data_IF_964884462441
#
_entry.id   IF_964884462441
#
_cell.length_a   1.000
_cell.length_b   1.000
_cell.length_c   1.000
_cell.angle_alpha   90.00
_cell.angle_beta   90.00
_cell.angle_gamma   90.00
#
_symmetry.space_group_name_H-M   'P 1'
#
loop_
_entity.id
_entity.type
_entity.pdbx_description
1 polymer ?
#
# COMPACT_ATOMS: atom_id res chain seq x y z
N UNK A 1 -7.03 54.48 -76.16
CA UNK A 1 -6.69 55.29 -74.75
C UNK A 1 -7.90 53.64 -74.02
N UNK A 2 -6.72 53.24 -73.52
CA UNK A 2 -7.48 51.75 -72.73
C UNK A 2 -6.78 52.43 -71.00
N UNK A 3 -7.63 52.35 -70.24
CA UNK A 3 -7.75 52.17 -68.73
C UNK A 3 -7.47 51.23 -67.81
N UNK A 4 -6.48 50.44 -67.96
CA UNK A 4 -6.28 48.59 -67.12
C UNK A 4 -6.31 48.84 -65.63
N UNK A 5 -7.70 48.83 -65.11
CA UNK A 5 -7.74 48.51 -63.90
C UNK A 5 -7.19 47.42 -63.03
N UNK A 6 -6.17 47.30 -61.82
CA UNK A 6 -5.55 46.61 -61.33
C UNK A 6 -6.36 46.57 -60.59
N UNK A 7 -6.92 44.75 -60.06
CA UNK A 7 -7.36 44.41 -58.42
C UNK A 7 -6.60 44.17 -58.09
N UNK A 8 -6.51 44.65 -56.64
CA UNK A 8 -5.58 43.84 -55.20
C UNK A 8 -6.35 42.83 -54.79
N UNK A 9 -5.91 41.43 -54.74
CA UNK A 9 -6.17 40.86 -53.89
C UNK A 9 -5.50 40.80 -52.32
N UNK A 10 -6.38 41.04 -51.40
CA UNK A 10 -6.02 41.30 -49.97
C UNK A 10 -6.03 39.63 -49.81
N UNK A 11 -4.53 38.92 -49.48
CA UNK A 11 -5.04 38.04 -48.51
C UNK A 11 -5.05 37.48 -46.99
N UNK A 12 -6.07 37.31 -46.74
CA UNK A 12 -6.00 37.64 -45.46
C UNK A 12 -6.07 35.90 -44.89
N UNK A 13 -4.17 35.89 -44.37
CA UNK A 13 -4.19 34.71 -44.15
C UNK A 13 -4.53 34.27 -42.29
N UNK A 14 -5.15 33.42 -42.47
CA UNK A 14 -5.67 33.07 -40.84
C UNK A 14 -4.71 31.99 -40.61
N UNK A 15 -4.09 32.70 -39.19
CA UNK A 15 -2.98 31.96 -38.27
C UNK A 15 -4.18 31.33 -37.63
N UNK A 16 -3.87 29.95 -37.47
CA UNK A 16 -4.40 28.45 -36.88
C UNK A 16 -3.15 28.22 -35.90
N UNK A 17 -3.71 29.35 -34.25
CA UNK A 17 -2.87 29.39 -33.30
C UNK A 17 -3.39 27.70 -32.77
N UNK A 18 -2.39 26.61 -33.31
CA UNK A 18 -2.78 25.33 -32.50
C UNK A 18 -1.86 25.25 -30.95
N UNK A 19 -3.07 25.57 -30.13
CA UNK A 19 -3.13 25.53 -28.40
C UNK A 19 -2.58 23.77 -28.26
N UNK A 20 -1.52 23.94 -28.21
CA UNK A 20 -1.06 22.06 -27.66
C UNK A 20 -1.13 22.78 -26.17
N UNK A 21 -2.43 21.38 -25.48
CA UNK A 21 -1.97 21.56 -23.86
C UNK A 21 -1.85 20.35 -23.90
N UNK A 22 -0.46 20.29 -23.26
CA UNK A 22 0.73 19.45 -22.74
C UNK A 22 -0.20 18.97 -21.58
N UNK A 23 -1.18 17.99 -21.41
CA UNK A 23 -1.51 17.37 -20.41
C UNK A 23 -0.08 16.66 -19.34
N UNK A 24 0.32 17.85 -18.73
CA UNK A 24 1.29 16.50 -17.63
C UNK A 24 0.58 15.48 -16.84
N UNK A 25 1.30 14.65 -17.44
CA UNK A 25 0.75 13.27 -16.58
C UNK A 25 1.34 13.10 -15.34
N UNK A 26 0.23 13.51 -14.30
CA UNK A 26 0.85 13.98 -12.91
C UNK A 26 1.20 12.17 -12.46
N UNK A 27 2.29 12.06 -12.35
CA UNK A 27 3.08 10.50 -11.95
C UNK A 27 2.32 10.37 -10.67
N UNK A 28 2.19 9.54 -9.90
CA UNK A 28 2.29 9.15 -8.74
C UNK A 28 3.25 9.08 -8.07
N UNK A 29 3.55 10.34 -7.02
CA UNK A 29 4.98 10.62 -6.19
C UNK A 29 4.64 9.60 -5.06
N UNK A 30 4.98 8.48 -4.80
CA UNK A 30 4.45 8.19 -3.53
C UNK A 30 5.78 8.22 -2.85
N UNK A 31 5.51 8.35 -1.47
CA UNK A 31 5.93 8.53 -0.84
C UNK A 31 5.59 7.63 0.72
N UNK A 32 6.72 6.98 1.01
CA UNK A 32 6.81 5.87 2.39
C UNK A 32 7.97 6.60 3.53
N UNK A 33 6.82 6.59 4.70
CA UNK A 33 7.15 7.47 5.51
C UNK A 33 7.68 6.17 7.14
N UNK A 34 8.91 5.88 7.30
CA UNK A 34 8.87 4.87 8.42
C UNK A 34 9.30 5.55 9.64
N UNK A 35 8.46 5.56 10.58
CA UNK A 35 8.86 5.79 12.36
C UNK A 35 9.05 4.15 13.21
N UNK A 36 9.98 4.30 14.36
CA UNK A 36 10.23 3.42 14.88
C UNK A 36 9.98 3.57 16.10
N UNK A 37 9.38 2.94 17.28
CA UNK A 37 9.74 3.16 18.79
C UNK A 37 10.61 1.90 19.35
N UNK A 38 11.25 2.26 20.48
CA UNK A 38 12.52 1.52 20.84
C UNK A 38 11.76 1.46 22.38
N UNK A 39 12.18 0.46 23.50
CA UNK A 39 12.36 0.68 24.92
C UNK A 39 11.08 1.62 25.84
N UNK A 40 10.63 2.68 26.25
CA UNK A 40 9.75 3.10 26.81
C UNK A 40 9.01 3.65 26.05
N UNK A 41 9.13 4.12 24.62
CA UNK A 41 8.50 4.56 23.73
C UNK A 41 7.53 4.16 23.03
N UNK A 42 8.17 2.45 23.32
CA UNK A 42 7.15 1.59 22.30
C UNK A 42 6.09 1.16 23.25
N UNK A 43 4.67 1.51 22.89
CA UNK A 43 3.55 1.56 23.90
C UNK A 43 2.40 1.36 23.17
N UNK A 44 1.52 0.54 24.00
CA UNK A 44 0.43 0.01 23.24
C UNK A 44 -0.49 0.80 22.63
N UNK A 45 -0.33 2.30 22.83
CA UNK A 45 -0.97 3.13 22.01
C UNK A 45 -0.33 3.51 20.55
N UNK A 46 0.70 2.79 20.13
CA UNK A 46 1.45 2.67 18.86
C UNK A 46 1.60 4.52 18.78
N UNK A 47 1.95 5.22 19.31
CA UNK A 47 2.54 7.00 19.11
C UNK A 47 3.83 6.86 18.34
N UNK A 48 3.95 7.38 16.83
CA UNK A 48 4.88 7.30 16.28
C UNK A 48 5.05 9.29 16.21
N UNK A 49 6.28 9.80 15.74
CA UNK A 49 6.77 10.63 15.82
C UNK A 49 5.45 11.42 13.89
N UNK A 50 6.02 10.74 13.06
CA UNK A 50 5.22 10.79 11.58
C UNK A 50 4.56 9.75 10.88
N UNK A 51 3.95 8.95 11.92
CA UNK A 51 3.12 7.66 10.94
C UNK A 51 1.96 7.87 12.02
N UNK A 52 0.47 8.03 11.69
CA UNK A 52 -0.86 8.04 12.61
C UNK A 52 -0.75 6.73 13.56
N UNK A 53 -1.05 6.74 14.45
CA UNK A 53 -1.36 6.10 15.63
C UNK A 53 -2.72 5.12 14.38
N UNK A 54 -2.82 3.93 14.85
CA UNK A 54 -3.50 2.85 14.39
C UNK A 54 -5.28 3.35 14.77
N UNK A 55 -6.46 3.43 13.59
CA UNK A 55 -7.34 3.54 14.04
C UNK A 55 -7.82 2.24 13.65
N UNK A 56 -9.16 2.32 14.79
CA UNK A 56 -10.16 1.51 14.64
C UNK A 56 -11.16 1.66 13.54
N UNK A 57 -11.57 2.39 13.41
CA UNK A 57 -12.79 3.04 12.31
C UNK A 57 -12.03 3.33 10.96
N UNK A 58 -11.64 2.32 9.58
CA UNK A 58 -10.81 2.81 8.42
C UNK A 58 -11.91 2.12 7.34
N UNK A 59 -10.96 2.20 6.31
CA UNK A 59 -11.82 1.34 5.12
C UNK A 59 -11.56 -0.26 5.61
N UNK A 60 -10.22 -0.55 6.17
CA UNK A 60 -9.56 -1.87 6.12
C UNK A 60 -10.38 -2.56 7.13
N UNK A 61 -10.98 -2.12 7.91
CA UNK A 61 -11.83 -2.56 8.88
C UNK A 61 -13.36 -3.36 8.66
N UNK A 62 -13.82 -2.58 6.93
CA UNK A 62 -15.15 -3.33 6.65
C UNK A 62 -14.50 -3.95 5.38
N UNK A 63 -13.08 -4.33 5.15
CA UNK A 63 -12.74 -4.79 3.68
C UNK A 63 -12.77 -6.55 4.36
N UNK A 64 -13.19 -7.28 3.19
CA UNK A 64 -12.78 -8.87 2.82
C UNK A 64 -11.01 -8.92 3.20
N UNK A 65 -10.55 -9.66 4.60
CA UNK A 65 -9.44 -9.75 3.94
C UNK A 65 -9.28 -11.55 3.96
N UNK A 66 -8.12 -11.49 3.05
CA UNK A 66 -8.13 -13.23 2.20
C UNK A 66 -6.71 -13.42 2.60
N UNK A 67 -6.56 -14.52 3.18
CA UNK A 67 -5.04 -15.27 2.77
C UNK A 67 -4.68 -16.06 1.66
N UNK A 68 -4.31 -15.30 0.39
CA UNK A 68 -3.72 -16.15 -0.75
C UNK A 68 -2.69 -17.01 -0.65
N UNK A 69 -2.19 -16.96 -0.26
CA UNK A 69 -0.52 -17.45 -0.54
C UNK A 69 0.41 -17.43 0.81
N UNK A 70 0.90 -18.74 1.23
CA UNK A 70 1.44 -18.95 2.51
C UNK A 70 0.31 -19.57 3.52
N UNK A 71 0.96 -19.70 4.49
CA UNK A 71 0.34 -20.05 5.91
C UNK A 71 0.17 -19.40 7.46
N UNK A 72 -0.54 -19.25 7.65
CA UNK A 72 -0.80 -18.92 9.07
C UNK A 72 0.11 -19.45 10.10
N UNK A 73 0.82 -18.64 10.84
CA UNK A 73 1.58 -19.76 11.85
C UNK A 73 0.12 -19.66 12.93
N UNK A 74 0.40 -21.37 13.49
CA UNK A 74 -1.11 -21.38 14.51
C UNK A 74 -0.49 -20.86 16.16
N UNK A 75 0.07 -20.63 16.21
CA UNK A 75 0.28 -19.85 17.30
C UNK A 75 0.01 -17.87 17.23
N UNK A 76 -0.03 -17.67 16.24
CA UNK A 76 -0.89 -16.42 15.72
C UNK A 76 -1.73 -16.16 15.91
N UNK A 77 -2.26 -14.38 15.48
CA UNK A 77 -3.55 -14.51 15.06
C UNK A 77 -3.61 -14.74 13.72
N UNK A 78 -5.40 -14.95 13.87
CA UNK A 78 -5.78 -15.44 12.22
C UNK A 78 -5.18 -13.68 11.25
N UNK A 79 -5.66 -14.14 9.76
CA UNK A 79 -5.55 -13.01 9.11
C UNK A 79 -6.57 -11.65 9.40
N UNK A 80 -7.95 -12.04 9.99
CA UNK A 80 -8.56 -10.63 10.22
C UNK A 80 -7.84 -9.97 11.13
N UNK A 81 -6.71 -9.92 12.21
CA UNK A 81 -6.14 -9.15 13.11
C UNK A 81 -5.38 -8.13 12.23
N UNK A 82 -5.67 -8.28 11.29
CA UNK A 82 -4.65 -7.08 10.69
C UNK A 82 -5.85 -5.64 10.37
N UNK A 83 -6.61 -6.04 10.66
CA UNK A 83 -7.66 -4.54 10.65
C UNK A 83 -8.46 -4.89 11.65
N UNK A 84 -8.58 -5.27 12.65
CA UNK A 84 -9.64 -5.53 13.50
C UNK A 84 -9.53 -4.89 14.59
N UNK A 85 -8.72 -3.42 14.51
CA UNK A 85 -8.30 -2.67 15.68
C UNK A 85 -8.16 -2.53 16.80
N UNK A 86 -7.33 -4.10 16.95
CA UNK A 86 -7.09 -4.44 17.88
C UNK A 86 -5.41 -4.44 18.16
N UNK A 87 -4.80 -4.10 18.77
CA UNK A 87 -3.51 -3.76 19.28
C UNK A 87 -2.39 -4.51 20.38
N UNK A 88 -1.45 -5.03 20.24
CA UNK A 88 -0.93 -6.20 20.92
C UNK A 88 -0.70 -5.07 22.63
N UNK A 89 -0.73 -5.24 23.55
CA UNK A 89 -0.45 -4.72 24.89
C UNK A 89 1.06 -4.38 25.11
N UNK A 90 1.84 -5.56 24.48
CA UNK A 90 3.09 -5.58 24.66
C UNK A 90 3.83 -6.76 23.36
N UNK A 91 4.84 -6.19 23.35
CA UNK A 91 5.98 -6.88 22.52
C UNK A 91 5.57 -8.20 22.59
N UNK A 92 5.84 -9.13 21.27
CA UNK A 92 5.75 -10.42 21.11
C UNK A 92 4.25 -11.12 22.04
N UNK A 93 3.61 -10.46 21.62
CA UNK A 93 2.04 -11.03 22.12
C UNK A 93 1.56 -11.67 20.69
N UNK A 94 1.73 -13.05 20.31
CA UNK A 94 1.11 -13.59 19.06
C UNK A 94 0.32 -13.58 18.70
N UNK A 95 -1.14 -13.79 19.57
CA UNK A 95 -2.30 -14.25 19.55
C UNK A 95 -3.06 -12.24 18.97
N UNK A 96 -2.29 -11.36 18.97
CA UNK A 96 -2.63 -9.87 18.70
C UNK A 96 -1.93 -9.40 17.41
N UNK A 97 -1.26 -10.18 16.60
CA UNK A 97 -0.54 -10.37 15.45
C UNK A 97 -0.83 -11.31 14.45
N UNK A 98 -1.01 -11.04 13.35
CA UNK A 98 -0.78 -12.01 12.01
C UNK A 98 0.90 -12.26 11.82
N UNK A 99 1.24 -13.46 11.36
CA UNK A 99 2.58 -13.60 10.92
C UNK A 99 2.38 -15.12 10.05
N UNK A 100 3.56 -15.26 9.60
CA UNK A 100 3.45 -16.81 8.53
C UNK A 100 4.31 -17.33 9.34
N UNK A 101 3.67 -18.92 9.25
CA UNK A 101 4.29 -20.46 9.78
C UNK A 101 6.40 -20.09 9.70
N UNK A 102 6.98 -20.72 10.94
CA UNK A 102 7.85 -20.69 10.62
C UNK A 102 8.59 -21.14 9.53
N UNK A 103 9.02 -21.07 9.05
CA UNK A 103 10.23 -21.90 7.51
C UNK A 103 9.33 -21.13 6.67
N UNK A 104 8.62 -20.46 6.54
CA UNK A 104 8.12 -19.82 4.73
C UNK A 104 8.48 -18.48 4.98
N UNK A 105 8.22 -18.02 3.01
CA UNK A 105 9.12 -16.92 3.00
C UNK A 105 7.98 -15.79 2.93
N UNK A 106 7.24 -16.26 3.75
CA UNK A 106 5.88 -14.84 3.36
C UNK A 106 4.91 -15.42 2.85
N UNK A 107 3.91 -14.59 1.70
CA UNK A 107 2.92 -14.83 1.69
C UNK A 107 2.32 -13.61 0.74
N UNK A 108 0.94 -14.03 0.52
CA UNK A 108 0.22 -12.70 0.00
C UNK A 108 -0.88 -12.52 0.63
N UNK A 109 -1.69 -11.48 0.96
CA UNK A 109 -3.19 -11.18 1.50
C UNK A 109 -3.60 -10.06 0.73
N UNK A 110 -4.68 -10.26 -0.04
CA UNK A 110 -6.19 -9.14 -0.31
C UNK A 110 -6.97 -9.06 0.42
N UNK A 111 -6.96 -7.63 0.80
CA UNK A 111 -8.28 -6.52 0.76
C UNK A 111 -8.88 -6.78 -0.03
N UNK A 112 -10.68 -6.57 0.09
CA UNK A 112 -11.49 -6.39 -0.82
C UNK A 112 -12.22 -5.22 -0.21
N UNK A 113 -12.44 -4.00 -1.04
CA UNK A 113 -13.75 -3.27 -0.14
C UNK A 113 -14.89 -3.09 -0.66
N UNK A 114 -15.23 -4.07 -1.59
CA UNK A 114 -16.63 -4.32 -2.29
C UNK A 114 -16.86 -3.65 -3.33
N UNK A 115 -16.11 -2.20 -3.39
CA UNK A 115 -16.55 -1.29 -4.67
C UNK A 115 -15.27 -0.40 -4.30
N UNK A 116 -14.64 0.32 -5.90
CA UNK A 116 -13.81 1.13 -5.55
C UNK A 116 -13.99 2.43 -4.26
N UNK A 117 -12.76 2.76 -4.10
CA UNK A 117 -12.84 3.13 -2.84
C UNK A 117 -11.31 4.59 -3.46
N UNK A 118 -11.56 5.45 -2.67
CA UNK A 118 -10.29 6.84 -3.18
C UNK A 118 -9.30 6.36 -2.12
N UNK A 119 -8.87 5.75 -2.42
CA UNK A 119 -7.35 5.55 -1.29
C UNK A 119 -6.37 7.09 -1.37
N UNK A 120 -6.50 7.42 0.24
CA UNK A 120 -5.64 8.43 0.91
C UNK A 120 -3.89 7.99 1.20
N UNK A 121 -4.18 6.75 2.16
CA UNK A 121 -2.95 6.76 2.68
C UNK A 121 -3.33 4.91 3.31
N UNK A 122 -2.03 4.17 3.31
CA UNK A 122 -1.87 3.22 3.51
C UNK A 122 -0.72 3.25 4.90
N UNK A 123 -1.34 2.47 5.74
CA UNK A 123 -0.62 2.43 7.35
C UNK A 123 -0.73 0.82 7.87
N UNK A 124 0.93 0.41 7.83
CA UNK A 124 0.77 -0.84 8.83
C UNK A 124 2.01 -0.56 9.97
N UNK A 125 1.58 -1.40 11.25
CA UNK A 125 1.77 -1.19 11.87
C UNK A 125 2.37 -3.23 12.50
N UNK A 126 3.56 -3.23 13.28
CA UNK A 126 4.12 -4.42 13.97
C UNK A 126 4.98 -3.71 15.30
N UNK A 127 5.04 -5.27 16.09
CA UNK A 127 5.53 -5.38 17.59
C UNK A 127 5.98 -6.30 17.77
N UNK A 128 7.46 -6.37 18.04
CA UNK A 128 7.82 -7.54 18.52
C UNK A 128 10.14 -7.06 19.14
N UNK A 129 10.52 -8.14 19.78
CA UNK A 129 11.47 -7.47 20.59
C UNK A 129 12.64 -8.17 19.50
N UNK A 130 12.47 -8.82 18.04
CA UNK A 130 13.92 -8.81 17.39
C UNK A 130 13.51 -8.80 16.15
N UNK A 131 13.99 -9.55 15.11
CA UNK A 131 13.77 -9.69 13.55
C UNK A 131 12.01 -9.54 13.36
N UNK A 132 11.69 -10.27 13.67
CA UNK A 132 10.02 -10.03 13.65
C UNK A 132 9.44 -8.67 13.63
N UNK A 133 10.07 -6.99 13.99
CA UNK A 133 9.84 -6.57 14.37
C UNK A 133 9.46 -5.69 12.96
N UNK A 134 10.60 -5.53 12.21
CA UNK A 134 10.80 -4.83 11.05
C UNK A 134 9.76 -5.33 10.03
N UNK A 135 9.39 -4.65 9.03
CA UNK A 135 8.34 -4.82 7.78
C UNK A 135 9.12 -4.80 6.54
N UNK A 136 8.39 -6.12 5.52
CA UNK A 136 9.08 -6.42 4.40
C UNK A 136 7.98 -6.52 3.11
N UNK A 137 7.18 -5.97 2.27
CA UNK A 137 6.31 -6.73 1.81
C UNK A 137 6.32 -5.66 0.33
N UNK A 138 5.79 -5.91 -0.52
CA UNK A 138 5.18 -5.01 -1.88
C UNK A 138 3.66 -4.88 -1.47
N UNK A 139 3.09 -3.74 -2.18
CA UNK A 139 1.78 -3.19 -1.70
C UNK A 139 1.73 -3.01 -3.74
N UNK A 140 0.49 -3.84 -3.35
CA UNK A 140 -0.15 -4.22 -5.16
C UNK A 140 -1.60 -3.25 -5.14
N UNK A 141 -2.26 -2.62 -6.17
CA UNK A 141 -3.48 -2.45 -6.12
C UNK A 141 -4.32 -2.81 -7.31
N UNK A 142 -5.61 -2.74 -7.47
CA UNK A 142 -6.11 -2.78 -8.50
C UNK A 142 -7.93 -1.92 -8.29
N UNK A 143 -8.39 -2.09 -9.65
CA UNK A 143 -9.90 -0.85 -9.47
C UNK A 143 -10.59 -2.85 -9.89
N UNK A 144 -9.79 -3.71 -10.64
CA UNK A 144 -10.77 -4.99 -10.88
C UNK A 144 -11.22 -4.79 -12.55
N UNK A 145 -11.20 -3.36 -12.99
CA UNK A 145 -11.50 -3.50 -14.39
C UNK A 145 -10.63 -3.63 -15.74
N UNK A 146 -9.08 -4.06 -15.15
CA UNK A 146 -8.03 -4.38 -16.34
C UNK A 146 -8.82 -5.92 -16.72
N UNK A 147 -8.83 -5.85 -18.12
CA UNK A 147 -9.24 -7.35 -18.89
C UNK A 147 -8.17 -8.12 -18.73
N UNK A 148 -8.86 -9.57 -18.36
CA UNK A 148 -7.81 -10.54 -17.84
C UNK A 148 -7.49 -10.41 -16.12
N UNK A 149 -7.97 -9.64 -15.62
CA UNK A 149 -7.68 -9.30 -14.34
C UNK A 149 -8.18 -10.47 -13.17
N UNK A 150 -7.05 -10.83 -12.54
CA UNK A 150 -6.97 -11.89 -11.37
C UNK A 150 -7.05 -11.10 -9.83
N UNK A 151 -7.84 -11.53 -9.23
CA UNK A 151 -7.76 -11.01 -7.81
C UNK A 151 -7.18 -12.36 -7.00
N UNK A 152 -6.89 -13.17 -6.87
CA UNK A 152 -6.70 -14.46 -6.85
C UNK A 152 -5.26 -14.90 -7.02
N UNK A 153 -4.44 -14.17 -7.47
CA UNK A 153 -2.82 -14.61 -8.02
C UNK A 153 -1.94 -15.29 -7.11
N UNK A 154 -1.99 -16.86 -7.13
CA UNK A 154 -0.55 -17.38 -6.36
C UNK A 154 0.98 -17.60 -6.69
N UNK A 155 1.34 -18.34 -5.71
CA UNK A 155 2.14 -18.38 -5.88
C UNK A 155 3.43 -17.63 -7.00
N UNK A 156 3.00 -18.64 -7.80
CA UNK A 156 4.11 -18.89 -9.36
C UNK A 156 3.51 -17.68 -10.15
N UNK A 157 2.65 -17.18 -10.03
CA UNK A 157 2.06 -15.83 -10.68
C UNK A 157 2.54 -13.91 -10.60
N UNK A 158 3.30 -13.60 -11.18
CA UNK A 158 3.72 -12.29 -11.17
C UNK A 158 2.28 -11.46 -10.95
N UNK A 159 1.83 -10.48 -9.72
CA UNK A 159 0.47 -9.94 -9.58
C UNK A 159 0.59 -8.56 -11.38
N UNK A 160 1.82 -8.60 -11.59
CA UNK A 160 1.81 -7.27 -12.48
C UNK A 160 1.02 -7.85 -13.69
N UNK A 161 1.06 -9.17 -14.31
CA UNK A 161 0.66 -10.14 -15.19
C UNK A 161 -0.73 -10.40 -15.13
N UNK A 162 -1.14 -10.11 -13.56
CA UNK A 162 -2.62 -10.08 -13.56
C UNK A 162 -3.61 -9.30 -13.30
N UNK A 163 -3.38 -7.97 -13.85
CA UNK A 163 -3.90 -6.58 -14.03
C UNK A 163 -3.86 -5.97 -12.58
N UNK A 164 -2.60 -6.13 -11.85
CA UNK A 164 -2.34 -5.24 -10.18
C UNK A 164 -1.15 -4.84 -11.02
N UNK A 165 -1.37 -3.29 -10.17
CA UNK A 165 -0.37 -2.38 -10.40
C UNK A 165 0.31 -2.22 -8.61
N UNK A 166 2.07 -2.53 -9.17
CA UNK A 166 2.86 -2.36 -7.74
C UNK A 166 2.33 -0.86 -7.60
N UNK A 167 2.50 -0.35 -6.42
CA UNK A 167 2.77 1.03 -5.77
C UNK A 167 3.95 1.08 -4.95
N UNK A 168 4.22 0.73 -4.30
CA UNK A 168 5.65 0.74 -3.75
C UNK A 168 6.33 -0.69 -3.21
N UNK A 169 7.41 -0.11 -2.52
CA UNK A 169 7.84 -1.93 -1.93
C UNK A 169 8.40 -1.01 -0.81
N UNK A 170 8.15 -1.99 0.10
CA UNK A 170 8.30 -1.64 1.87
C UNK A 170 9.82 -2.25 2.91
N UNK A 171 10.78 -1.23 2.86
CA UNK A 171 11.30 -2.17 4.00
C UNK A 171 11.99 -1.97 4.68
N UNK A 172 11.64 -2.00 6.30
CA UNK A 172 12.07 -0.90 7.38
C UNK A 172 13.71 -1.95 7.99
N UNK A 173 13.88 -2.71 7.62
CA UNK A 173 15.20 -3.41 8.57
C UNK A 173 15.86 -2.83 8.85
N UNK A 174 16.13 -1.46 7.90
CA UNK A 174 17.40 -0.17 8.09
C UNK A 174 17.68 0.17 9.37
N UNK A 175 15.87 0.29 9.68
CA UNK A 175 15.23 1.03 11.10
C UNK A 175 15.92 0.24 11.93
N UNK A 176 16.46 -0.83 11.89
CA UNK A 176 17.08 -1.96 13.01
C UNK A 176 15.79 -2.95 13.44
N UNK A 177 16.23 -3.62 14.47
CA UNK A 177 15.55 -5.16 14.64
C UNK A 177 14.87 -4.74 16.31
N UNK A 178 13.53 -4.96 16.41
CA UNK A 178 13.04 -4.79 17.55
C UNK A 178 12.23 -3.55 17.43
N UNK A 179 11.12 -3.55 18.55
CA UNK A 179 10.30 -2.30 18.60
C UNK A 179 9.26 -2.86 18.02
N UNK A 180 8.24 -1.17 17.74
CA UNK A 180 7.65 -0.88 17.19
C UNK A 180 7.48 -0.27 16.02
N UNK A 181 7.56 -0.93 14.71
CA UNK A 181 7.34 -0.22 13.04
C UNK A 181 6.11 0.33 12.82
N UNK A 182 6.10 1.66 12.38
CA UNK A 182 5.01 2.36 11.82
C UNK A 182 5.27 2.73 10.65
N UNK A 183 5.01 2.20 9.58
CA UNK A 183 4.74 2.64 8.12
C UNK A 183 3.29 3.42 7.69
N UNK A 184 3.75 4.52 7.02
CA UNK A 184 2.77 5.34 5.86
C UNK A 184 2.96 5.21 4.95
N UNK A 185 1.94 5.30 4.06
CA UNK A 185 2.45 5.14 2.38
C UNK A 185 1.35 6.05 1.92
N UNK A 186 1.94 7.08 1.13
CA UNK A 186 0.93 8.42 0.72
C UNK A 186 1.80 9.20 -0.85
N UNK A 187 0.56 9.36 -1.39
CA UNK A 187 0.93 10.45 -2.37
C UNK A 187 1.33 12.04 -2.34
N UNK A 188 2.50 12.08 -2.64
CA UNK A 188 2.20 14.02 -2.72
C UNK A 188 1.35 14.19 -3.31
N UNK A 189 0.38 13.97 -3.96
CA UNK A 189 -1.07 15.06 -4.69
C UNK A 189 -1.89 14.60 -3.96
N UNK A 190 -1.83 13.72 -2.45
CA UNK A 190 -2.61 13.05 -1.54
C UNK A 190 -3.68 12.12 -2.02
N UNK A 191 -4.03 11.24 -3.33
CA UNK A 191 -4.56 10.30 -3.54
C UNK A 191 -3.35 9.37 -4.27
N UNK A 192 -3.42 8.29 -3.29
CA UNK A 192 -2.65 6.96 -3.54
C UNK A 192 -3.34 6.14 -5.15
N UNK A 193 -5.12 6.95 -5.22
CA UNK A 193 -5.70 6.42 -6.19
C UNK A 193 -6.67 6.48 -5.74
N UNK A 194 -7.74 5.23 -6.67
CA UNK A 194 -9.05 4.64 -6.85
C UNK A 194 -8.68 3.06 -7.00
N UNK A 195 -8.96 2.40 -6.16
CA UNK A 195 -9.38 0.97 -5.64
C UNK A 195 -9.83 0.33 -5.43
N UNK A 196 -10.26 -0.94 -5.66
CA UNK A 196 -11.22 -2.07 -5.35
C UNK A 196 -10.22 -3.07 -4.15
N UNK A 197 -9.45 -3.63 -4.55
CA UNK A 197 -8.42 -4.17 -4.40
C UNK A 197 -6.83 -3.74 -4.11
N UNK A 198 -6.23 -3.84 -2.48
CA UNK A 198 -5.06 -3.71 -2.29
C UNK A 198 -4.82 -5.56 -2.13
N UNK A 199 -3.38 -5.78 -2.79
CA UNK A 199 -2.76 -6.92 -2.22
C UNK A 199 -0.85 -6.38 -1.64
N UNK A 200 -0.81 -7.11 -0.91
CA UNK A 200 0.03 -7.04 0.19
C UNK A 200 0.83 -8.03 -0.03
N UNK A 201 1.94 -8.36 -0.27
CA UNK A 201 3.12 -9.32 -1.17
C UNK A 201 4.44 -9.33 0.11
N UNK A 202 3.77 -9.86 1.41
CA UNK A 202 4.92 -9.98 2.34
C UNK A 202 5.90 -10.76 2.01
N UNK A 203 7.23 -10.54 2.92
CA UNK A 203 8.35 -10.91 2.26
C UNK A 203 9.04 -11.50 4.08
N UNK A 204 9.78 -12.71 4.21
CA UNK A 204 10.37 -12.78 5.40
C UNK A 204 11.66 -11.68 5.69
N UNK A 205 11.69 -11.56 6.98
CA UNK A 205 12.68 -10.16 7.05
C UNK A 205 14.36 -10.96 6.82
N UNK A 206 14.18 -12.28 7.57
CA UNK A 206 15.60 -12.75 7.51
C UNK A 206 15.07 -14.09 6.83
N UNK A 207 16.02 -15.23 6.76
CA UNK A 207 16.47 -16.49 5.98
C UNK A 207 16.72 -17.42 6.69
N UNK A 208 17.39 -17.05 7.29
CA UNK A 208 18.57 -17.77 8.28
C UNK A 208 18.34 -18.40 9.66
N UNK A 209 16.95 -18.09 10.31
CA UNK A 209 16.17 -18.89 11.01
C UNK A 209 14.74 -19.37 10.66
N UNK A 210 13.94 -19.89 11.41
CA UNK A 210 12.57 -20.09 11.00
C UNK A 210 11.35 -19.11 11.33
N UNK A 211 12.36 -18.35 12.11
CA UNK A 211 11.29 -16.97 12.87
C UNK A 211 11.15 -16.00 12.18
N UNK A 212 11.94 -15.68 10.52
CA UNK A 212 12.40 -14.29 10.04
C UNK A 212 10.63 -13.81 9.74
N UNK A 213 9.78 -13.84 10.03
CA UNK A 213 8.32 -13.42 9.91
C UNK A 213 8.29 -12.20 10.67
N UNK A 214 7.70 -11.01 9.92
CA UNK A 214 6.92 -9.92 11.13
C UNK A 214 6.12 -10.10 11.74
N UNK A 215 5.81 -9.66 12.46
CA UNK A 215 4.54 -9.64 13.40
C UNK A 215 3.87 -8.61 13.51
N UNK A 216 2.31 -8.71 12.29
CA UNK A 216 1.64 -7.43 11.86
C UNK A 216 0.59 -7.33 12.78
N UNK A 217 0.49 -6.29 13.34
CA UNK A 217 -0.59 -5.52 14.40
C UNK A 217 -1.38 -5.61 13.84
N UNK A 218 -1.19 -4.73 12.70
CA UNK A 218 -2.52 -4.12 12.04
C UNK A 218 -2.19 -3.37 10.82
N UNK A 219 -3.24 -3.17 9.80
CA UNK A 219 -3.21 -2.31 8.28
C UNK A 219 -4.41 -1.54 8.79
N UNK A 220 -4.12 -0.01 8.46
CA UNK A 220 -5.21 1.23 7.85
C UNK A 220 -5.11 1.14 6.92
N UNK A 221 -6.08 1.51 6.28
CA UNK A 221 -6.49 2.41 4.70
C UNK A 221 -7.67 3.69 5.29
N UNK A 222 -6.73 4.65 4.94
CA UNK A 222 -7.51 5.98 4.78
C UNK A 222 -8.12 6.09 3.60
N UNK A 223 -9.29 6.29 3.50
CA UNK A 223 -10.06 6.88 2.09
C UNK A 223 -10.22 8.11 2.33
N UNK A 224 -11.28 8.93 1.51
CA UNK A 224 -11.59 10.65 0.65
C UNK A 224 -12.69 10.59 1.81
N UNK A 225 -13.66 10.97 2.60
CA UNK A 225 -15.08 10.67 3.07
C UNK A 225 -16.04 10.88 1.90
N UNK A 226 -16.70 10.65 1.84
CA UNK A 226 -17.70 10.81 0.61
C UNK A 226 -18.18 12.40 0.59
#
# INVERSE_FOLDING_TARGET
>A
MTFSSIARLTNLGWALAALLVLAASAHAQIRVTVDRNIGSAATKEFKFKNVPAPAKEDAAAKATVTLLVGENDPAGGDVSVLTDGLLPAKADEPKSNFYFASGSGGGRVRMDFGSVVEIKQVNSYSWHTGAGAPQVYLLYASDGAEIGFNAEPNANTDPIDCGWKLITTVDTRKSGDGGQHGVSITDAHGILGKYRYLLFGFVATETDDDAGNTFYSEIDVVTKKP
#
